data_IF_870552195284
#
_entry.id   IF_870552195284
#
_cell.length_a   1.000
_cell.length_b   1.000
_cell.length_c   1.000
_cell.angle_alpha   90.00
_cell.angle_beta   90.00
_cell.angle_gamma   90.00
#
_symmetry.space_group_name_H-M   'P 1'
#
loop_
_entity.id
_entity.type
_entity.pdbx_description
1 polymer ?
#
# COMPACT_ATOMS: atom_id res chain seq x y z
N UNK A 1 10.69 5.46 -5.26
CA UNK A 1 9.96 4.97 -4.81
C UNK A 1 8.59 4.45 -5.26
N UNK A 2 7.99 5.45 -5.81
CA UNK A 2 6.29 5.49 -6.63
C UNK A 2 6.35 4.90 -7.99
N UNK A 3 7.73 5.00 -8.41
CA UNK A 3 7.23 4.83 -9.95
C UNK A 3 7.91 3.36 -9.85
N UNK A 4 8.27 2.86 -8.84
CA UNK A 4 8.66 1.13 -9.21
C UNK A 4 7.65 0.24 -8.11
N UNK A 5 6.91 0.68 -7.36
CA UNK A 5 6.48 -0.03 -6.21
C UNK A 5 5.76 -1.25 -6.69
N UNK A 6 4.89 -1.09 -7.95
CA UNK A 6 3.95 -2.11 -8.46
C UNK A 6 4.42 -2.44 -9.89
N UNK A 7 5.80 -2.42 -10.25
CA UNK A 7 6.30 -2.97 -11.30
C UNK A 7 6.02 -4.68 -11.17
N UNK A 8 6.50 -5.00 -10.44
CA UNK A 8 6.15 -6.59 -9.90
C UNK A 8 4.77 -6.85 -9.84
N UNK A 9 3.35 -6.09 -9.60
CA UNK A 9 1.67 -7.13 -9.57
C UNK A 9 1.83 -7.81 -10.37
N UNK A 10 0.95 -8.59 -10.49
CA UNK A 10 0.37 -10.15 -11.16
C UNK A 10 -0.43 -9.56 -12.66
N UNK A 11 -0.83 -10.19 -13.41
CA UNK A 11 -2.07 -10.22 -13.97
C UNK A 11 -3.34 -10.28 -12.91
N UNK A 12 -4.57 -9.86 -13.77
CA UNK A 12 -5.77 -9.34 -12.21
C UNK A 12 -5.29 -9.24 -10.94
N UNK A 13 -4.77 -8.18 -10.56
CA UNK A 13 -4.11 -7.78 -9.74
C UNK A 13 -4.18 -8.63 -7.92
N UNK A 14 -4.36 -8.67 -6.95
CA UNK A 14 -4.67 -9.13 -5.92
C UNK A 14 -5.14 -10.53 -6.15
N UNK A 15 -6.18 -10.42 -6.99
CA UNK A 15 -6.63 -11.89 -7.54
C UNK A 15 -5.67 -13.08 -8.47
N UNK A 16 -4.88 -12.67 -9.29
CA UNK A 16 -3.98 -13.22 -9.87
C UNK A 16 -2.82 -13.10 -8.55
N UNK A 17 -2.78 -12.56 -7.64
CA UNK A 17 -1.75 -12.65 -7.03
C UNK A 17 -1.59 -13.62 -5.82
N UNK A 18 -3.08 -13.85 -5.49
CA UNK A 18 -3.73 -15.29 -4.48
C UNK A 18 -3.22 -16.40 -5.04
N UNK A 19 -3.67 -16.43 -6.62
CA UNK A 19 -3.42 -17.80 -7.17
C UNK A 19 -2.23 -18.23 -7.70
N UNK A 20 -1.34 -17.21 -7.74
CA UNK A 20 0.13 -17.36 -7.96
C UNK A 20 0.96 -17.66 -7.03
N UNK A 21 0.65 -16.91 -5.71
CA UNK A 21 0.94 -17.00 -4.39
C UNK A 21 0.91 -18.75 -3.88
N UNK A 22 -0.35 -19.18 -3.81
CA UNK A 22 -0.48 -20.69 -3.60
C UNK A 22 0.31 -21.70 -4.69
N UNK A 23 0.17 -21.54 -5.89
CA UNK A 23 0.85 -22.25 -6.75
C UNK A 23 2.19 -22.22 -6.07
N UNK A 24 3.04 -21.19 -6.46
CA UNK A 24 4.58 -20.94 -6.16
C UNK A 24 4.91 -21.60 -4.76
N UNK A 25 3.84 -21.33 -3.67
CA UNK A 25 3.71 -22.02 -2.25
C UNK A 25 3.77 -23.86 -2.47
N UNK A 26 3.01 -23.81 -3.16
CA UNK A 26 3.07 -25.31 -3.50
C UNK A 26 4.19 -26.44 -4.12
N UNK A 27 4.87 -25.38 -5.42
CA UNK A 27 6.25 -25.48 -6.04
C UNK A 27 7.11 -25.63 -5.07
N UNK A 28 7.32 -24.90 -4.11
CA UNK A 28 9.28 -24.37 -3.77
C UNK A 28 9.12 -24.23 -2.22
N UNK A 29 7.89 -24.25 -2.01
CA UNK A 29 7.58 -23.46 -0.29
C UNK A 29 7.33 -22.64 0.03
N UNK A 30 7.49 -21.65 -0.86
CA UNK A 30 8.18 -19.80 -0.96
C UNK A 30 6.64 -19.31 -1.21
N UNK A 31 6.43 -18.24 -0.54
CA UNK A 31 5.44 -17.40 -0.81
C UNK A 31 5.47 -16.20 -2.03
N UNK A 32 4.50 -15.96 -3.06
CA UNK A 32 4.65 -15.02 -3.74
C UNK A 32 3.83 -13.57 -3.50
N UNK A 33 4.74 -12.87 -3.52
CA UNK A 33 4.21 -11.13 -3.27
C UNK A 33 4.75 -10.18 -4.34
N UNK A 34 4.18 -8.91 -4.65
CA UNK A 34 4.22 -7.96 -5.53
C UNK A 34 5.10 -7.24 -5.37
N UNK A 35 5.37 -6.57 -4.15
CA UNK A 35 6.17 -5.84 -3.18
C UNK A 35 7.64 -6.49 -3.78
N UNK A 36 7.93 -7.64 -3.13
CA UNK A 36 8.82 -8.21 -3.26
C UNK A 36 9.26 -8.23 -4.54
N UNK A 37 8.59 -8.88 -5.81
CA UNK A 37 9.03 -9.51 -6.73
C UNK A 37 9.06 -7.45 -7.86
N UNK A 38 8.57 -6.68 -7.55
CA UNK A 38 8.89 -5.33 -7.81
C UNK A 38 10.43 -4.67 -7.34
N UNK A 39 10.40 -5.39 -6.24
CA UNK A 39 12.07 -5.77 -5.86
C UNK A 39 13.10 -6.02 -6.58
N UNK A 40 12.88 -7.46 -7.20
CA UNK A 40 13.59 -8.40 -7.63
C UNK A 40 13.32 -7.95 -9.30
N UNK A 41 12.30 -7.41 -9.97
CA UNK A 41 12.05 -6.64 -11.30
C UNK A 41 13.34 -5.59 -11.12
N UNK A 42 13.61 -4.89 -10.18
CA UNK A 42 14.68 -3.74 -10.37
C UNK A 42 15.86 -4.14 -10.34
N UNK A 43 16.03 -4.90 -9.11
CA UNK A 43 17.79 -5.39 -8.58
C UNK A 43 18.43 -6.02 -9.25
N UNK A 44 17.37 -7.97 -9.30
CA UNK A 44 18.12 -8.69 -9.99
C UNK A 44 17.88 -8.88 -11.50
N UNK A 45 16.84 -8.29 -11.80
CA UNK A 45 16.48 -8.86 -13.40
C UNK A 45 16.86 -7.63 -14.55
N UNK A 46 16.67 -6.05 -14.06
CA UNK A 46 16.84 -4.89 -14.82
C UNK A 46 18.48 -4.70 -14.51
N UNK A 47 18.71 -5.08 -13.08
CA UNK A 47 20.48 -5.09 -12.54
C UNK A 47 20.73 -3.18 -12.47
N UNK A 48 19.27 -2.81 -12.07
CA UNK A 48 19.46 -1.28 -11.79
C UNK A 48 20.05 -1.16 -10.26
N UNK A 49 21.14 -0.02 -10.56
CA UNK A 49 22.23 0.08 -9.26
C UNK A 49 21.15 1.39 -8.50
N UNK A 50 20.49 0.50 -7.28
CA UNK A 50 19.37 1.59 -6.30
C UNK A 50 19.81 1.47 -5.27
N UNK A 51 19.40 2.97 -4.45
CA UNK A 51 20.24 2.81 -2.94
C UNK A 51 19.20 1.69 -2.35
N UNK A 52 19.66 1.37 -1.17
CA UNK A 52 19.06 0.09 -0.13
C UNK A 52 17.29 1.08 0.34
N UNK A 53 17.83 2.36 -0.05
CA UNK A 53 16.22 2.83 0.83
C UNK A 53 15.39 3.07 -0.03
N UNK A 54 15.49 3.07 -1.63
CA UNK A 54 14.40 3.38 -2.19
C UNK A 54 14.15 1.89 -2.48
N UNK A 55 14.74 0.70 -2.49
CA UNK A 55 14.33 -0.43 -2.60
C UNK A 55 13.69 -0.62 -1.63
N UNK A 56 14.09 -0.90 -0.34
CA UNK A 56 12.91 -0.59 1.04
C UNK A 56 11.98 -0.40 0.74
N UNK A 57 11.69 0.89 0.70
CA UNK A 57 10.68 1.73 0.25
C UNK A 57 9.66 1.15 -0.60
N UNK A 58 10.27 0.20 -1.61
CA UNK A 58 9.37 -0.67 -2.71
C UNK A 58 9.00 -1.74 -2.20
N UNK A 59 9.80 -2.26 -1.17
CA UNK A 59 9.30 -3.44 -0.39
C UNK A 59 8.16 -2.98 0.16
N UNK A 60 8.11 -1.60 1.06
CA UNK A 60 7.15 -1.57 2.35
C UNK A 60 6.05 -0.79 2.55
N UNK A 61 5.40 -0.65 0.83
CA UNK A 61 4.64 0.04 0.10
C UNK A 61 3.66 -0.40 0.89
N UNK A 62 3.11 -1.72 1.22
CA UNK A 62 2.32 -2.57 1.56
C UNK A 62 1.30 -1.41 2.29
N UNK A 63 -0.19 -0.97 1.10
CA UNK A 63 -0.79 -0.38 1.46
C UNK A 63 -2.17 -1.06 2.09
N UNK A 64 -2.45 -2.04 2.46
CA UNK A 64 -3.33 -2.61 3.10
C UNK A 64 -3.60 -2.27 4.43
N UNK A 65 -2.86 -2.15 5.39
CA UNK A 65 -2.52 -1.63 6.64
C UNK A 65 -2.18 -0.28 6.96
N UNK A 66 -3.11 0.32 7.29
CA UNK A 66 -3.30 1.24 8.01
C UNK A 66 -3.18 1.89 9.06
N UNK A 67 -2.49 2.49 9.04
CA UNK A 67 -1.96 3.06 10.09
C UNK A 67 -2.32 4.82 11.01
N UNK A 68 -2.34 4.73 12.01
CA UNK A 68 -2.59 6.46 12.08
C UNK A 68 -1.29 7.30 12.73
N UNK A 69 -0.76 6.33 12.91
CA UNK A 69 1.23 7.19 12.50
C UNK A 69 2.04 6.16 12.36
N UNK A 70 3.35 6.64 11.24
CA UNK A 70 4.15 5.66 10.46
C UNK A 70 5.51 6.52 10.84
N UNK A 71 5.80 5.22 11.44
CA UNK A 71 7.56 5.74 11.94
C UNK A 71 8.53 4.86 10.97
N UNK A 72 9.69 5.39 10.51
CA UNK A 72 10.69 4.66 9.70
C UNK A 72 11.19 4.01 11.12
N UNK A 73 11.77 2.68 10.56
CA UNK A 73 12.36 1.80 11.07
C UNK A 73 14.09 1.93 11.16
N UNK A 74 15.07 1.92 12.18
CA UNK A 74 16.27 1.45 11.95
C UNK A 74 16.63 0.28 10.96
N UNK A 75 17.25 0.85 9.69
CA UNK A 75 17.72 -0.06 8.87
C UNK A 75 19.07 0.24 8.11
N UNK A 76 19.74 -0.16 7.93
CA UNK A 76 21.25 0.92 7.64
C UNK A 76 21.81 -0.52 6.31
N UNK A 77 22.01 -1.49 6.36
CA UNK A 77 22.68 -2.56 5.46
C UNK A 77 21.58 -3.30 4.66
N UNK A 78 22.51 -3.97 3.77
CA UNK A 78 21.66 -4.65 2.59
C UNK A 78 21.90 -5.92 3.69
N UNK A 79 22.42 -6.74 4.28
CA UNK A 79 22.04 -7.82 4.98
C UNK A 79 20.80 -7.64 5.76
N UNK A 80 20.64 -6.71 6.43
CA UNK A 80 19.10 -6.32 7.29
C UNK A 80 17.92 -7.00 6.04
N UNK A 81 18.15 -5.83 4.94
CA UNK A 81 17.09 -5.89 3.87
C UNK A 81 16.81 -6.72 3.15
N UNK A 82 18.14 -8.13 2.83
CA UNK A 82 17.78 -9.25 2.57
C UNK A 82 17.49 -10.15 3.47
N UNK A 83 17.50 -9.74 5.04
CA UNK A 83 16.47 -10.82 5.84
C UNK A 83 15.10 -10.53 5.98
N UNK A 84 15.12 -8.81 5.39
CA UNK A 84 13.47 -8.74 5.70
C UNK A 84 12.81 -8.56 4.30
N UNK A 85 13.17 -8.96 3.41
CA UNK A 85 13.16 -9.41 2.29
C UNK A 85 12.99 -11.29 2.26
N UNK A 86 13.82 -12.30 2.56
CA UNK A 86 13.69 -13.59 2.64
C UNK A 86 12.49 -13.75 3.84
N UNK A 87 12.48 -12.83 4.66
CA UNK A 87 10.98 -13.03 5.74
C UNK A 87 9.58 -13.43 4.72
N UNK A 88 9.75 -12.22 3.47
CA UNK A 88 8.42 -12.50 2.98
C UNK A 88 8.47 -13.61 2.29
N UNK A 89 9.36 -14.20 1.88
CA UNK A 89 9.69 -15.41 0.85
C UNK A 89 9.02 -16.55 2.13
N UNK A 90 8.91 -16.90 2.98
CA UNK A 90 9.22 -17.99 4.22
C UNK A 90 8.10 -17.97 4.83
N UNK A 91 7.38 -16.67 5.07
CA UNK A 91 5.82 -16.23 6.05
C UNK A 91 4.98 -15.64 5.42
N UNK A 92 4.44 -15.64 5.05
CA UNK A 92 3.14 -14.93 4.70
C UNK A 92 2.61 -14.00 5.09
N UNK A 93 3.06 -13.61 6.88
CA UNK A 93 2.51 -12.69 7.40
C UNK A 93 3.45 -11.60 7.52
N UNK A 94 4.53 -11.32 7.50
CA UNK A 94 5.91 -10.59 7.67
C UNK A 94 5.49 -9.34 6.39
N UNK A 95 4.85 -9.99 5.22
CA UNK A 95 5.03 -8.51 4.06
C UNK A 95 3.53 -7.58 5.14
N UNK A 96 2.98 -8.17 5.72
CA UNK A 96 1.85 -7.12 6.77
C UNK A 96 2.89 -6.22 7.36
N UNK A 97 3.96 -7.06 7.99
CA UNK A 97 4.49 -6.43 9.49
C UNK A 97 5.79 -5.42 8.82
N UNK A 98 5.94 -5.15 7.29
CA UNK A 98 6.93 -4.47 7.16
C UNK A 98 6.73 -3.23 7.38
N UNK A 99 7.94 -2.45 7.94
CA UNK A 99 8.33 -1.25 8.40
C UNK A 99 8.72 -0.26 7.51
N UNK A 100 8.69 0.83 6.66
CA UNK A 100 9.75 1.32 5.63
C UNK A 100 11.17 1.97 6.71
N UNK A 101 12.50 1.98 6.09
CA UNK A 101 13.55 2.69 7.19
C UNK A 101 13.35 4.02 6.64
N UNK A 102 12.77 4.42 5.85
CA UNK A 102 12.59 6.30 5.87
C UNK A 102 11.46 6.73 5.92
N UNK A 103 11.15 8.25 5.89
CA UNK A 103 9.77 8.92 6.19
C UNK A 103 9.12 9.08 4.80
N UNK A 104 10.49 8.65 3.56
CA UNK A 104 10.02 8.47 1.73
C UNK A 104 8.76 7.60 1.50
N UNK A 105 9.47 6.32 2.28
CA UNK A 105 9.18 4.81 1.97
C UNK A 105 7.21 5.17 3.37
N UNK A 106 7.23 5.65 4.28
CA UNK A 106 6.18 5.82 5.07
C UNK A 106 5.46 6.85 4.20
N UNK A 107 5.83 8.08 3.49
CA UNK A 107 4.81 8.51 2.97
C UNK A 107 4.34 8.08 1.50
N UNK A 108 4.90 6.96 0.70
CA UNK A 108 4.69 5.80 -0.36
C UNK A 108 3.42 5.18 0.35
N UNK A 109 3.73 4.66 1.59
CA UNK A 109 2.74 3.41 1.91
C UNK A 109 1.25 4.26 2.01
N UNK A 110 1.27 5.82 2.43
CA UNK A 110 -0.17 6.21 3.21
C UNK A 110 -0.54 6.60 1.65
N UNK A 111 0.31 7.51 1.11
CA UNK A 111 -0.41 7.58 -0.43
C UNK A 111 -0.75 6.90 -0.97
N UNK A 112 -0.27 5.40 -1.39
CA UNK A 112 -0.74 4.62 -2.17
C UNK A 112 -2.22 3.94 -1.34
N UNK A 113 -2.47 4.38 -0.14
CA UNK A 113 -3.68 3.94 0.23
C UNK A 113 -4.60 5.15 -0.05
N UNK A 114 -4.28 6.12 -0.57
CA UNK A 114 -5.07 7.96 -0.08
C UNK A 114 -5.28 7.50 -1.65
N UNK A 115 -4.40 7.26 -2.66
CA UNK A 115 -4.47 7.32 -3.86
C UNK A 115 -6.02 6.34 -4.41
N UNK A 116 -5.96 5.10 -3.83
CA UNK A 116 -7.18 4.54 -4.56
C UNK A 116 -8.12 4.47 -3.56
N UNK A 117 -8.81 4.82 -2.63
CA UNK A 117 -9.67 5.20 -2.41
C UNK A 117 -10.85 5.77 -3.19
N UNK A 118 -9.98 7.16 -3.28
CA UNK A 118 -11.43 7.90 -4.12
C UNK A 118 -11.56 7.45 -5.70
N UNK A 119 -10.63 6.66 -6.16
CA UNK A 119 -10.43 6.83 -7.25
C UNK A 119 -11.18 5.37 -7.62
N UNK A 120 -10.87 4.08 -7.04
CA UNK A 120 -11.99 2.99 -6.73
C UNK A 120 -13.30 3.34 -7.01
N UNK A 121 -13.82 4.29 -6.15
CA UNK A 121 -15.28 4.37 -5.79
C UNK A 121 -15.13 5.79 -7.40
N UNK A 122 -14.71 6.63 -7.72
CA UNK A 122 -15.08 7.27 -9.46
C UNK A 122 -15.43 5.77 -10.06
N UNK A 123 -14.39 4.99 -10.34
CA UNK A 123 -14.35 4.05 -11.25
C UNK A 123 -15.69 3.03 -11.59
N UNK A 124 -15.88 2.70 -10.14
CA UNK A 124 -16.77 2.18 -9.79
C UNK A 124 -18.11 2.87 -10.09
N UNK A 125 -18.65 4.25 -10.01
CA UNK A 125 -19.54 4.97 -10.21
C UNK A 125 -19.59 4.94 -11.95
N UNK A 126 -18.39 5.37 -12.66
CA UNK A 126 -18.13 5.39 -14.11
C UNK A 126 -18.41 3.86 -14.90
N UNK A 127 -18.06 2.70 -14.70
CA UNK A 127 -18.59 1.17 -15.00
C UNK A 127 -20.00 0.80 -14.48
N UNK A 128 -20.84 1.72 -13.76
CA UNK A 128 -22.25 1.38 -13.63
C UNK A 128 -22.06 0.20 -12.60
N UNK A 129 -21.70 0.43 -11.71
CA UNK A 129 -21.38 -0.67 -10.71
C UNK A 129 -21.72 -0.42 -9.44
N UNK A 130 -22.00 1.05 -9.23
CA UNK A 130 -22.54 1.83 -8.43
C UNK A 130 -23.70 2.60 -9.05
N UNK A 131 -24.92 2.77 -9.00
CA UNK A 131 -26.33 3.62 -9.41
C UNK A 131 -26.00 5.21 -8.82
N UNK A 132 -25.87 5.00 -7.57
CA UNK A 132 -25.80 6.10 -7.08
C UNK A 132 -24.42 6.06 -5.92
N UNK A 133 -23.83 7.47 -5.44
CA UNK A 133 -22.77 7.44 -4.45
C UNK A 133 -23.30 6.62 -3.03
N UNK A 134 -23.02 5.11 -2.50
CA UNK A 134 -23.69 5.25 -1.25
C UNK A 134 -22.81 5.46 0.12
N UNK A 135 -22.05 6.59 -0.81
CA UNK A 135 -20.38 6.65 -0.24
C UNK A 135 -20.52 7.73 1.34
N UNK A 136 -20.29 7.46 2.84
CA UNK A 136 -20.51 8.49 3.84
C UNK A 136 -19.69 9.75 3.46
N UNK A 137 -20.58 10.74 3.62
CA UNK A 137 -20.07 12.23 3.29
C UNK A 137 -19.02 12.70 4.93
N UNK A 138 -17.95 12.58 5.16
CA UNK A 138 -17.34 12.38 6.55
C UNK A 138 -16.12 13.91 6.18
N UNK A 139 -15.31 14.16 7.16
CA UNK A 139 -14.08 14.97 6.35
C UNK A 139 -13.31 14.94 5.72
N UNK A 140 -13.43 13.97 5.35
CA UNK A 140 -12.30 13.37 4.28
C UNK A 140 -13.16 14.04 3.02
N UNK A 141 -14.47 14.22 2.48
CA UNK A 141 -15.63 14.61 1.38
C UNK A 141 -15.77 12.95 0.63
N UNK A 142 -16.33 13.29 -0.48
CA UNK A 142 -16.81 12.07 -1.44
C UNK A 142 -16.11 12.07 -3.07
N UNK A 143 -15.65 13.23 -2.93
CA UNK A 143 -14.53 13.23 -4.45
C UNK A 143 -13.38 12.91 -4.45
N UNK A 144 -12.54 11.87 -5.19
CA UNK A 144 -11.48 11.62 -5.19
C UNK A 144 -10.60 12.76 -4.65
N UNK A 145 -10.87 14.19 -5.44
CA UNK A 145 -9.99 15.25 -4.97
C UNK A 145 -10.01 15.62 -3.43
N UNK A 146 -11.23 15.54 -3.21
CA UNK A 146 -11.59 16.20 -2.00
C UNK A 146 -10.42 15.08 -0.99
N UNK A 147 -10.95 13.83 -1.10
CA UNK A 147 -9.97 12.99 -0.18
C UNK A 147 -8.54 13.08 -0.22
N UNK A 148 -7.76 12.95 -1.54
CA UNK A 148 -6.86 13.23 -1.50
C UNK A 148 -6.10 14.70 -0.91
N UNK A 149 -6.96 15.72 -1.29
CA UNK A 149 -6.63 17.15 -0.14
C UNK A 149 -6.52 17.08 1.29
N UNK A 150 -7.81 16.54 1.30
CA UNK A 150 -8.10 16.55 2.86
C UNK A 150 -7.16 15.65 3.70
N UNK A 151 -7.21 14.48 3.13
CA UNK A 151 -5.70 13.58 3.65
C UNK A 151 -4.58 14.15 3.95
N UNK A 152 -4.23 14.84 2.51
CA UNK A 152 -2.39 15.31 2.65
C UNK A 152 -2.44 16.65 3.23
N UNK A 153 -3.63 17.25 3.36
CA UNK A 153 -3.47 18.34 4.22
C UNK A 153 -3.73 18.12 5.61
N UNK A 154 -4.10 17.04 6.27
CA UNK A 154 -4.24 16.62 7.25
C UNK A 154 -2.79 16.20 7.90
N UNK A 155 -2.29 15.30 6.84
CA UNK A 155 -1.16 14.29 7.51
C UNK A 155 0.08 15.65 7.64
N UNK A 156 0.07 16.34 6.88
CA UNK A 156 0.80 17.92 6.63
C UNK A 156 1.22 18.41 7.69
N UNK A 157 -0.34 19.04 8.44
CA UNK A 157 -0.76 19.60 9.35
C UNK A 157 0.19 18.93 10.43
N UNK A 158 -0.49 17.48 11.15
CA UNK A 158 0.29 17.03 12.24
C UNK A 158 1.42 16.35 12.06
N UNK A 159 2.37 16.48 11.08
CA UNK A 159 3.80 15.75 10.49
C UNK A 159 4.89 16.76 10.12
N UNK A 160 4.36 18.06 10.19
CA UNK A 160 5.33 18.94 9.70
C UNK A 160 6.57 19.15 10.75
N UNK A 161 7.79 18.96 10.04
CA UNK A 161 8.94 18.96 11.03
C UNK A 161 9.12 18.07 11.94
N UNK A 162 8.48 16.74 11.81
CA UNK A 162 8.21 15.72 12.41
C UNK A 162 9.25 14.64 11.82
N UNK A 163 9.83 13.59 12.91
CA UNK A 163 10.64 12.09 11.86
C UNK A 163 9.10 11.17 12.22
N UNK A 164 7.94 11.61 11.75
CA UNK A 164 7.31 10.59 11.79
C UNK A 164 6.16 11.54 10.76
N UNK A 165 5.11 10.45 9.76
CA UNK A 165 3.86 10.53 9.52
C UNK A 165 2.60 10.49 10.13
N UNK A 166 1.57 11.19 10.73
CA UNK A 166 0.60 11.23 11.25
C UNK A 166 -0.97 11.87 11.20
N UNK A 167 -1.92 11.21 11.24
CA UNK A 167 -3.12 11.61 11.24
C UNK A 167 -3.79 11.70 12.38
N UNK A 168 -4.83 12.91 12.84
CA UNK A 168 -5.79 12.76 13.49
C UNK A 168 -6.74 11.73 13.41
N UNK A 169 -7.28 11.72 14.53
CA UNK A 169 -8.44 10.23 15.21
C UNK A 169 -9.38 10.22 14.47
N UNK A 170 -10.14 11.59 13.96
CA UNK A 170 -11.12 11.85 12.82
C UNK A 170 -10.69 11.41 11.95
N UNK A 171 -9.82 11.63 10.92
CA UNK A 171 -9.08 10.99 9.94
C UNK A 171 -8.94 9.67 9.56
N UNK A 172 -8.23 9.33 10.97
CA UNK A 172 -7.57 7.85 10.69
C UNK A 172 -9.37 7.15 10.98
N UNK A 173 -10.07 7.09 11.59
CA UNK A 173 -11.27 6.55 11.65
C UNK A 173 -11.98 6.77 10.40
N UNK A 174 -12.50 8.01 9.68
CA UNK A 174 -12.68 7.97 8.59
C UNK A 174 -12.09 7.43 7.46
N UNK A 175 -10.81 7.11 7.03
CA UNK A 175 -10.04 6.01 6.27
C UNK A 175 -10.58 4.71 6.79
N UNK A 176 -10.36 4.29 8.12
CA UNK A 176 -10.79 2.93 8.16
C UNK A 176 -12.49 2.68 7.52
N UNK A 177 -13.59 3.80 7.69
CA UNK A 177 -14.58 3.45 7.50
C UNK A 177 -14.69 3.64 5.60
N UNK A 178 -13.73 4.35 4.92
CA UNK A 178 -13.95 4.43 3.71
C UNK A 178 -13.31 3.30 3.58
N UNK A 179 -12.51 2.67 3.67
CA UNK A 179 -11.69 1.07 3.10
C UNK A 179 -12.74 0.05 3.08
N UNK A 180 -13.39 0.04 4.56
CA UNK A 180 -14.75 -0.42 4.62
C UNK A 180 -15.74 -0.41 3.87
N UNK A 181 -16.33 1.01 3.51
CA UNK A 181 -17.08 0.79 2.38
C UNK A 181 -16.92 0.98 1.37
N UNK A 182 -15.57 0.81 0.74
CA UNK A 182 -14.92 0.26 -0.26
C UNK A 182 -15.06 -1.46 -0.56
N UNK A 183 -14.61 -2.01 0.55
CA UNK A 183 -14.66 -4.04 0.56
C UNK A 183 -15.65 -4.01 0.49
N UNK A 184 -16.80 -3.88 0.71
CA UNK A 184 -18.58 -4.02 1.10
C UNK A 184 -18.87 -3.72 -0.11
N UNK A 185 -18.94 -2.86 -0.70
CA UNK A 185 -19.96 -1.95 -1.99
C UNK A 185 -18.84 -2.08 -3.04
N UNK A 186 -17.60 -2.13 -3.57
CA UNK A 186 -16.89 -2.31 -4.73
C UNK A 186 -16.30 -3.84 -4.63
N UNK A 187 -15.50 -4.47 -3.50
CA UNK A 187 -14.90 -5.51 -4.37
C UNK A 187 -15.67 -6.89 -3.82
N UNK A 188 -16.64 -6.68 -3.00
CA UNK A 188 -17.58 -7.83 -2.52
C UNK A 188 -18.69 -8.22 -3.24
N UNK A 189 -19.00 -6.89 -3.86
CA UNK A 189 -20.36 -7.23 -5.14
C UNK A 189 -20.16 -8.21 -5.90
N UNK A 190 -20.80 -8.60 -5.36
CA UNK A 190 -21.63 -10.25 -6.45
C UNK A 190 -22.36 -10.14 -7.62
N UNK A 191 -22.54 -8.66 -8.16
CA UNK A 191 -23.16 -8.50 -9.64
C UNK A 191 -22.80 -8.93 -10.43
#
# INVERSE_FOLDING_TARGET
ISLGHDIGHTPFGHAGERILSSLYQEHTGRYFNHNVHSVRVLDDMVNWNISLQTLDGILCHNGELELKEYRPCEMSTFVEYDKKVEACYVDEKAIGELIPCTLEGCVMRICDIIAYLGKDRQDAMRLNLLKESPFTAGAIGTSNGEIINNFSVNIIENSYGKDYLKMDEEYFDALRQAKKENYEMIYNNKS
#
